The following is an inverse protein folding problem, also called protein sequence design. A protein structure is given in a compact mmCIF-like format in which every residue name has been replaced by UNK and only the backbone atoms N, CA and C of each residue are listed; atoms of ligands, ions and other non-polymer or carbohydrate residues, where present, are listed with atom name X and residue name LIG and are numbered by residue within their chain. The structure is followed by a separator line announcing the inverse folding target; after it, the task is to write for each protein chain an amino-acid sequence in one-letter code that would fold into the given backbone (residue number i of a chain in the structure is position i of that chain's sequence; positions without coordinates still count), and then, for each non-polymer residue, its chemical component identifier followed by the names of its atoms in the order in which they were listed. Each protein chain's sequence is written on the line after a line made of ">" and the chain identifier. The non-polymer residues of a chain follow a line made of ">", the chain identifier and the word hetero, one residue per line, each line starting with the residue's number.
data_IF_545094753870
#
_entry.id   IF_545094753870
#
_cell.length_a   1.000
_cell.length_b   1.000
_cell.length_c   1.000
_cell.angle_alpha   90.00
_cell.angle_beta   90.00
_cell.angle_gamma   90.00
#
_symmetry.space_group_name_H-M   'P 1'
#
loop_
_entity.id
_entity.type
_entity.pdbx_description
1 polymer ?
#
# COMPACT_ATOMS: atom_id res chain seq x y z
N UNK A 1 -10.58 -5.56 21.52
CA UNK A 1 -10.66 -4.11 21.27
C UNK A 1 -9.32 -4.13 20.92
N UNK A 2 -9.10 -3.65 19.09
CA UNK A 2 -7.57 -3.74 18.64
C UNK A 2 -7.04 -2.29 19.04
N UNK A 3 -5.95 -2.48 19.73
CA UNK A 3 -5.03 -1.16 19.95
C UNK A 3 -4.50 -0.65 18.68
N UNK A 4 -5.22 -0.01 17.87
CA UNK A 4 -4.62 0.20 16.45
C UNK A 4 -3.95 2.44 16.84
N UNK A 5 -4.57 2.64 18.15
CA UNK A 5 -4.36 3.82 18.20
C UNK A 5 -2.79 4.40 18.58
N UNK A 6 -2.53 3.20 19.41
CA UNK A 6 -0.95 3.66 19.75
C UNK A 6 0.02 3.47 18.02
N UNK A 7 -0.52 2.59 17.60
CA UNK A 7 0.45 1.86 16.33
C UNK A 7 0.40 2.79 15.24
N UNK A 8 -1.20 3.73 14.97
CA UNK A 8 -1.17 4.50 14.23
C UNK A 8 -0.42 6.05 14.19
N UNK A 9 -0.28 6.11 15.69
CA UNK A 9 0.16 7.38 16.39
C UNK A 9 2.14 7.36 15.79
N UNK A 10 2.81 5.91 16.41
CA UNK A 10 3.94 5.74 15.46
C UNK A 10 3.85 5.74 14.95
N UNK A 11 3.37 5.24 13.82
CA UNK A 11 3.67 5.37 11.98
C UNK A 11 3.76 6.95 11.53
N UNK A 12 2.86 7.22 12.12
CA UNK A 12 2.79 9.06 12.15
C UNK A 12 4.10 10.04 12.41
N UNK A 13 4.49 9.54 13.45
CA UNK A 13 5.88 10.13 14.00
C UNK A 13 6.97 9.65 13.25
N UNK A 14 6.82 8.34 12.85
CA UNK A 14 8.25 7.67 11.75
C UNK A 14 7.72 8.59 10.83
N UNK A 15 6.78 8.39 9.80
CA UNK A 15 6.89 9.21 8.51
C UNK A 15 7.05 10.91 8.76
N UNK A 16 6.01 11.29 9.78
CA UNK A 16 6.66 12.69 10.28
C UNK A 16 8.33 13.28 10.34
N UNK A 17 9.04 12.15 11.52
CA UNK A 17 10.47 11.87 11.14
C UNK A 17 11.34 12.06 9.61
N UNK A 18 10.77 10.86 8.94
CA UNK A 18 11.64 10.86 7.90
C UNK A 18 11.52 11.67 6.96
N UNK A 19 10.69 12.04 6.77
CA UNK A 19 10.13 13.57 6.23
C UNK A 19 10.83 14.86 6.10
N UNK A 20 11.09 14.86 7.74
CA UNK A 20 12.20 16.43 7.89
C UNK A 20 13.41 15.97 7.93
N UNK A 21 13.91 14.16 8.19
CA UNK A 21 15.08 14.49 7.81
C UNK A 21 15.49 14.21 5.93
N UNK A 22 14.42 13.75 5.41
CA UNK A 22 15.15 13.82 3.82
C UNK A 22 15.24 15.26 3.05
N UNK A 23 14.16 16.24 3.85
CA UNK A 23 14.45 17.38 3.88
C UNK A 23 15.68 18.38 4.43
N UNK A 24 15.92 18.16 5.82
CA UNK A 24 17.22 18.75 6.27
C UNK A 24 18.65 17.72 5.74
N UNK A 25 18.23 16.42 4.62
CA UNK A 25 19.61 16.00 3.89
C UNK A 25 19.49 16.60 2.53
N UNK A 26 18.33 17.08 1.86
CA UNK A 26 18.42 17.62 0.61
C UNK A 26 18.88 19.12 1.12
N UNK A 27 18.79 19.79 1.88
CA UNK A 27 19.11 20.98 2.44
C UNK A 27 20.34 21.25 2.92
N UNK A 28 20.71 20.20 3.27
CA UNK A 28 22.34 20.11 3.65
C UNK A 28 23.62 19.71 2.29
N UNK A 29 22.93 18.81 1.82
CA UNK A 29 23.53 18.69 0.10
C UNK A 29 23.25 19.54 -0.64
N UNK A 30 22.50 20.65 -0.83
CA UNK A 30 22.54 21.72 -1.64
C UNK A 30 22.62 22.59 -1.12
N UNK A 31 23.44 22.70 0.45
CA UNK A 31 23.82 23.68 0.85
C UNK A 31 25.76 23.61 0.82
N UNK A 32 26.43 22.14 0.66
CA UNK A 32 27.71 21.79 0.47
C UNK A 32 27.74 22.21 -0.80
N UNK A 33 26.65 21.84 -1.83
CA UNK A 33 27.23 21.94 -3.44
C UNK A 33 26.48 23.39 -4.32
N UNK A 34 26.19 24.49 -3.17
CA UNK A 34 25.89 25.66 -3.66
C UNK A 34 26.93 26.63 -4.50
N UNK A 35 27.95 26.19 -5.10
CA UNK A 35 28.67 26.50 -6.10
C UNK A 35 29.64 25.76 -7.07
N UNK A 36 28.75 24.68 -6.98
CA UNK A 36 29.29 23.63 -8.59
C UNK A 36 28.45 23.72 -9.51
N UNK A 37 29.08 24.04 -10.82
CA UNK A 37 28.79 24.33 -11.70
C UNK A 37 28.59 22.78 -12.27
N UNK A 38 27.53 22.04 -12.68
CA UNK A 38 27.04 20.90 -13.04
C UNK A 38 27.61 21.02 -14.71
N UNK A 39 29.23 20.94 -14.72
CA UNK A 39 29.06 20.98 -16.68
C UNK A 39 29.06 19.44 -16.97
N UNK A 40 29.03 18.57 -16.19
CA UNK A 40 29.01 16.93 -16.71
C UNK A 40 28.29 16.16 -15.67
N UNK A 41 27.08 16.03 -16.06
CA UNK A 41 26.05 15.43 -15.21
C UNK A 41 25.89 13.73 -14.89
N UNK A 42 26.86 13.01 -15.33
CA UNK A 42 27.24 11.88 -15.35
C UNK A 42 27.74 11.38 -13.80
N UNK A 43 28.36 12.59 -13.12
CA UNK A 43 29.45 12.06 -11.59
C UNK A 43 28.64 13.09 -10.72
N UNK A 44 27.87 13.66 -10.89
CA UNK A 44 27.23 14.71 -9.87
C UNK A 44 26.62 13.38 -8.72
N UNK A 45 27.55 13.62 -7.85
CA UNK A 45 27.00 12.65 -6.21
C UNK A 45 26.02 13.09 -5.73
N UNK A 46 25.21 14.37 -6.20
CA UNK A 46 24.05 15.15 -5.70
C UNK A 46 22.98 14.55 -6.49
N UNK A 47 23.05 14.44 -7.63
CA UNK A 47 22.63 14.27 -9.06
C UNK A 47 21.78 12.48 -8.83
N UNK A 48 23.29 11.92 -8.10
CA UNK A 48 22.29 10.14 -8.07
C UNK A 48 21.81 10.51 -7.05
N UNK A 49 21.96 10.57 -5.24
CA UNK A 49 21.01 10.88 -4.98
C UNK A 49 19.91 11.15 -5.04
N UNK A 50 19.43 12.42 -5.32
CA UNK A 50 18.04 13.02 -5.75
C UNK A 50 17.68 11.29 -6.89
N UNK A 51 17.93 11.27 -7.50
CA UNK A 51 17.96 9.77 -8.40
C UNK A 51 16.99 8.65 -7.28
N UNK A 52 18.20 8.38 -6.24
CA UNK A 52 17.70 7.36 -5.90
C UNK A 52 16.82 7.44 -4.78
N UNK A 53 16.34 8.48 -4.37
CA UNK A 53 15.31 9.25 -3.66
C UNK A 53 14.36 8.92 -4.42
N UNK A 54 13.96 9.57 -5.49
CA UNK A 54 13.39 9.71 -6.69
C UNK A 54 12.48 7.82 -6.98
N UNK A 55 13.38 7.26 -6.79
CA UNK A 55 13.38 5.75 -7.42
C UNK A 55 12.55 5.02 -5.53
N UNK A 56 13.57 5.55 -4.83
CA UNK A 56 12.56 4.64 -3.28
C UNK A 56 11.32 5.24 -3.09
N UNK A 57 11.09 6.53 -3.28
CA UNK A 57 9.73 7.15 -3.43
C UNK A 57 8.63 6.55 -4.67
N UNK A 58 8.97 6.18 -5.28
CA UNK A 58 8.18 5.72 -6.70
C UNK A 58 8.08 3.63 -5.84
N UNK A 59 9.39 3.08 -5.76
CA UNK A 59 9.12 1.99 -4.63
C UNK A 59 8.09 1.66 -4.12
N UNK A 60 8.12 2.56 -2.92
CA UNK A 60 7.45 2.84 -1.82
C UNK A 60 5.98 3.42 -2.06
N UNK A 61 5.59 4.11 -2.94
CA UNK A 61 4.65 4.59 -3.32
C UNK A 61 3.77 3.68 -4.17
N UNK A 62 4.33 2.93 -5.02
CA UNK A 62 4.04 1.48 -6.37
C UNK A 62 3.58 -0.12 -4.78
N UNK A 63 4.76 -0.06 -4.10
CA UNK A 63 4.51 -0.73 -2.92
C UNK A 63 3.15 -0.76 -2.16
N UNK A 64 2.56 0.58 -1.63
CA UNK A 64 1.79 0.58 -0.66
C UNK A 64 0.34 0.22 -1.72
N UNK A 65 0.17 0.94 -2.62
CA UNK A 65 -0.52 1.12 -4.11
C UNK A 65 -0.58 -0.69 -3.89
N UNK A 66 -0.23 -1.68 -4.13
CA UNK A 66 -0.15 -2.91 -4.42
C UNK A 66 -0.83 -3.39 -3.15
N UNK A 67 0.01 -3.28 -1.79
CA UNK A 67 -0.57 -3.70 -0.62
C UNK A 67 -2.12 -3.49 -0.29
N UNK A 68 -2.85 -1.90 -0.77
CA UNK A 68 -4.12 -1.35 -0.49
C UNK A 68 -4.94 -2.07 -1.26
N UNK A 69 -4.66 -2.42 -2.56
CA UNK A 69 -5.40 -3.55 -3.74
C UNK A 69 -5.60 -4.55 -3.48
N UNK A 70 -5.13 -5.51 -2.75
CA UNK A 70 -5.42 -6.51 -2.19
C UNK A 70 -5.86 -6.76 -0.89
N UNK A 71 -5.59 -5.73 0.17
CA UNK A 71 -6.49 -5.71 1.22
C UNK A 71 -7.96 -5.80 0.63
N UNK A 72 -8.19 -4.82 -0.53
CA UNK A 72 -9.87 -3.96 -0.82
C UNK A 72 -9.87 -5.30 -1.44
N UNK A 73 -9.75 -5.98 -2.33
CA UNK A 73 -9.94 -7.23 -3.42
C UNK A 73 -10.15 -8.57 -1.87
N UNK A 74 -9.74 -8.75 -1.19
CA UNK A 74 -9.92 -9.85 -0.27
C UNK A 74 -10.81 -9.47 1.14
N UNK A 75 -11.36 -8.35 1.47
CA UNK A 75 -12.52 -7.39 1.85
C UNK A 75 -13.81 -7.77 0.82
N UNK A 76 -13.45 -7.44 0.03
CA UNK A 76 -14.93 -7.38 -1.45
C UNK A 76 -14.90 -9.04 -1.61
N UNK A 77 -14.51 -9.74 -1.42
CA UNK A 77 -14.34 -11.11 -1.37
C UNK A 77 -15.19 -11.71 -0.21
N UNK A 78 -14.61 -11.51 0.72
CA UNK A 78 -15.43 -11.85 2.16
C UNK A 78 -16.54 -11.87 2.38
N UNK A 79 -16.96 -10.42 1.85
CA UNK A 79 -18.20 -10.07 1.56
C UNK A 79 -19.21 -10.60 0.87
N UNK A 80 -18.68 -10.62 -0.33
CA UNK A 80 -19.22 -11.62 -0.96
C UNK A 80 -19.51 -13.08 -0.68
N UNK A 81 -18.73 -13.63 0.15
CA UNK A 81 -18.65 -15.06 0.72
C UNK A 81 -19.66 -15.44 1.60
N UNK A 82 -19.81 -13.96 2.30
CA UNK A 82 -20.87 -14.03 3.56
C UNK A 82 -22.07 -13.56 3.11
N UNK A 83 -22.62 -12.59 1.79
CA UNK A 83 -23.42 -12.35 1.16
C UNK A 83 -24.37 -13.89 0.30
N UNK A 84 -23.60 -14.50 -0.18
CA UNK A 84 -23.47 -15.79 -0.58
C UNK A 84 -24.15 -16.89 0.95
N UNK A 85 -25.01 -16.39 1.47
CA UNK A 85 -25.63 -17.19 3.21
C UNK A 85 -25.84 -18.62 1.60
N UNK A 86 -25.62 -19.47 2.13
CA UNK A 86 -25.40 -20.58 1.49
C UNK A 86 -27.29 -21.29 1.49
N UNK A 87 -28.34 -20.63 1.02
CA UNK A 87 -29.54 -20.98 0.14
C UNK A 87 -29.08 -22.32 -0.03
N UNK A 88 -28.99 -23.44 0.83
CA UNK A 88 -29.66 -24.83 0.74
C UNK A 88 -30.84 -24.64 -0.01
N UNK A 89 -30.81 -24.75 -1.16
CA UNK A 89 -32.02 -25.18 -2.13
C UNK A 89 -32.02 -26.17 -1.77
N UNK A 90 -33.07 -26.50 -0.79
CA UNK A 90 -33.35 -27.53 -0.07
C UNK A 90 -34.93 -27.98 -0.93
N UNK A 91 -34.41 -28.39 -2.42
CA UNK A 91 -35.69 -29.04 -3.27
C UNK A 91 -36.20 -29.78 -2.73
N UNK A 92 -37.47 -29.83 -1.64
CA UNK A 92 -37.45 -30.58 -0.96
C UNK A 92 -38.09 -31.52 -2.32
N UNK A 93 -38.21 -33.10 -2.18
CA UNK A 93 -38.87 -34.07 -3.13
C UNK A 93 -39.96 -33.70 -3.93
N UNK A 94 -40.84 -32.82 -3.13
CA UNK A 94 -42.33 -32.59 -3.32
C UNK A 94 -41.98 -31.46 -4.21
N UNK A 95 -40.66 -30.26 -4.04
CA UNK A 95 -40.49 -29.27 -5.43
C UNK A 95 -40.62 -30.08 -6.65
N UNK A 96 -39.32 -31.03 -6.24
CA UNK A 96 -38.65 -31.79 -7.74
C UNK A 96 -39.77 -32.74 -8.39
N UNK A 97 -40.80 -32.60 -8.00
CA UNK A 97 -42.00 -33.78 -8.76
C UNK A 97 -41.29 -34.85 -8.63
N UNK A 98 -40.62 -35.50 -8.23
CA UNK A 98 -39.97 -36.73 -8.19
C UNK A 98 -41.11 -37.74 -8.06
N UNK A 99 -41.88 -38.56 -8.81
CA UNK A 99 -42.40 -39.55 -8.33
C UNK A 99 -42.01 -40.56 -7.23
N UNK A 100 -42.77 -40.50 -6.05
CA UNK A 100 -42.14 -42.29 -5.60
C UNK A 100 -43.18 -43.46 -6.24
N UNK A 101 -41.98 -43.86 -6.98
CA UNK A 101 -42.41 -45.00 -7.28
C UNK A 101 -42.17 -46.05 -5.86
N UNK A 102 -43.28 -46.98 -5.60
CA UNK A 102 -42.98 -47.83 -4.19
C UNK A 102 -42.99 -49.22 -4.93
#
# INVERSE_FOLDING_TARGET
>A
MSNKTGFNRILACVAVFATVLVVLVSGLLLSENAGHQCNDAEHCPVCSLILQCEQNIKTIGSGLIAVATVIYVAKTMTELVTAFEYRSVQTTLVSQKVRLDS
#
